data_IF_566921150044
#
_entry.id   IF_566921150044
#
_cell.length_a   1.000
_cell.length_b   1.000
_cell.length_c   1.000
_cell.angle_alpha   90.00
_cell.angle_beta   90.00
_cell.angle_gamma   90.00
#
_symmetry.space_group_name_H-M   'P 1'
#
loop_
_entity.id
_entity.type
_entity.pdbx_description
1 polymer ?
#
# COMPACT_ATOMS: atom_id res chain seq x y z
N UNK A 1 -1.55 -32.32 -44.02
CA UNK A 1 0.17 -32.16 -43.16
C UNK A 1 0.23 -30.68 -43.44
N UNK A 2 -0.51 -29.94 -42.97
CA UNK A 2 -0.68 -28.40 -43.85
C UNK A 2 -0.50 -27.37 -42.66
N UNK A 3 -1.27 -27.61 -41.62
CA UNK A 3 -2.01 -26.95 -40.04
C UNK A 3 -0.52 -26.61 -39.49
N UNK A 4 0.44 -27.31 -39.41
CA UNK A 4 1.84 -26.82 -39.19
C UNK A 4 2.87 -25.93 -39.84
N UNK A 5 2.48 -25.30 -40.47
CA UNK A 5 2.79 -24.00 -41.55
C UNK A 5 2.10 -22.75 -40.93
N UNK A 6 1.30 -23.33 -40.28
CA UNK A 6 0.31 -21.85 -39.37
C UNK A 6 0.25 -22.10 -38.11
N UNK A 7 0.77 -23.11 -37.50
CA UNK A 7 1.42 -23.06 -35.94
C UNK A 7 2.37 -23.23 -35.29
N UNK A 8 3.15 -22.73 -36.50
CA UNK A 8 5.26 -22.96 -36.18
C UNK A 8 4.98 -21.43 -35.91
N UNK A 9 4.77 -20.83 -37.22
CA UNK A 9 5.10 -18.91 -37.05
C UNK A 9 3.68 -18.36 -35.96
N UNK A 10 3.19 -18.73 -35.48
CA UNK A 10 1.68 -18.41 -35.03
C UNK A 10 2.22 -18.23 -33.75
N UNK A 11 2.98 -19.59 -33.37
CA UNK A 11 3.49 -19.93 -32.05
C UNK A 11 4.73 -18.94 -31.78
N UNK A 12 5.60 -18.88 -32.33
CA UNK A 12 6.71 -17.92 -32.31
C UNK A 12 6.06 -16.50 -32.53
N UNK A 13 5.58 -16.23 -32.86
CA UNK A 13 5.07 -14.89 -33.07
C UNK A 13 4.52 -14.44 -31.27
N UNK A 14 3.62 -15.63 -30.69
CA UNK A 14 2.91 -15.08 -29.61
C UNK A 14 4.36 -15.68 -28.23
N UNK A 15 5.09 -16.24 -28.84
CA UNK A 15 6.49 -16.46 -27.73
C UNK A 15 7.16 -14.98 -27.59
N UNK A 16 7.54 -14.80 -29.30
CA UNK A 16 8.08 -13.70 -29.11
C UNK A 16 7.60 -12.23 -28.50
N UNK A 17 5.74 -11.94 -28.42
CA UNK A 17 5.24 -10.99 -27.81
C UNK A 17 5.23 -11.42 -26.37
N UNK A 18 5.30 -12.55 -25.63
CA UNK A 18 5.61 -12.66 -24.51
C UNK A 18 6.93 -12.54 -24.08
N UNK A 19 7.42 -13.18 -24.53
CA UNK A 19 9.24 -12.12 -24.41
C UNK A 19 9.42 -10.30 -24.10
N UNK A 20 8.40 -10.25 -25.23
CA UNK A 20 9.09 -8.66 -25.43
C UNK A 20 8.29 -8.26 -24.32
N UNK A 21 7.05 -8.91 -23.55
CA UNK A 21 5.98 -7.64 -22.76
C UNK A 21 6.76 -8.52 -21.03
N UNK A 22 7.37 -10.18 -20.95
CA UNK A 22 8.27 -10.06 -19.84
C UNK A 22 9.56 -8.98 -19.66
N UNK A 23 10.39 -8.62 -20.72
CA UNK A 23 11.33 -7.76 -20.72
C UNK A 23 10.66 -6.46 -20.51
N UNK A 24 10.19 -5.86 -21.06
CA UNK A 24 9.74 -4.66 -20.66
C UNK A 24 9.11 -4.12 -19.41
N UNK A 25 8.27 -5.74 -18.68
CA UNK A 25 7.91 -5.33 -17.25
C UNK A 25 8.83 -5.31 -16.50
N UNK A 26 9.82 -6.39 -16.23
CA UNK A 26 11.69 -6.36 -15.56
C UNK A 26 11.52 -4.87 -15.88
N UNK A 27 11.98 -4.41 -16.83
CA UNK A 27 12.55 -2.71 -16.62
C UNK A 27 11.61 -1.59 -16.32
N UNK A 28 10.64 -2.12 -16.23
CA UNK A 28 9.27 -0.89 -15.89
C UNK A 28 9.86 -0.41 -14.46
N UNK A 29 10.31 -0.86 -13.56
CA UNK A 29 10.38 -0.50 -12.25
C UNK A 29 9.45 -0.82 -11.42
N UNK A 30 8.79 -2.02 -11.88
CA UNK A 30 7.35 -2.25 -10.67
C UNK A 30 8.05 -3.04 -9.47
N UNK A 31 9.43 -3.32 -9.16
CA UNK A 31 10.09 -3.43 -7.89
C UNK A 31 10.13 -2.55 -7.08
N UNK A 32 10.35 -1.49 -7.55
CA UNK A 32 10.68 -0.29 -6.18
C UNK A 32 10.06 0.30 -5.65
N UNK A 33 8.35 0.02 -5.34
CA UNK A 33 7.38 0.10 -4.77
C UNK A 33 7.06 -1.03 -3.56
N UNK A 34 7.97 -1.92 -3.85
CA UNK A 34 7.76 -3.24 -2.72
C UNK A 34 8.91 -3.14 -1.90
N UNK A 35 9.72 -2.09 -1.46
CA UNK A 35 10.63 -1.50 -0.51
C UNK A 35 10.18 -0.73 0.58
N UNK A 36 8.89 -0.39 0.34
CA UNK A 36 8.04 1.00 1.33
C UNK A 36 7.41 1.06 2.48
N UNK A 37 6.73 -0.39 2.67
CA UNK A 37 6.22 -0.92 3.98
C UNK A 37 6.86 -1.33 4.89
N UNK A 38 7.99 -2.26 5.30
CA UNK A 38 8.47 -3.27 6.39
C UNK A 38 9.29 -2.61 6.55
N UNK A 39 9.89 -1.79 6.73
CA UNK A 39 10.97 -0.12 7.17
C UNK A 39 10.53 0.52 8.05
N UNK A 40 8.73 1.06 8.12
CA UNK A 40 8.30 2.23 9.00
C UNK A 40 7.57 0.94 10.19
N UNK A 41 7.28 0.06 10.10
CA UNK A 41 7.35 -0.73 11.71
C UNK A 41 8.15 -1.01 12.39
N UNK A 42 9.25 -0.86 12.03
CA UNK A 42 10.46 -1.46 12.83
C UNK A 42 10.65 -0.08 13.29
N UNK A 43 10.70 1.14 12.77
CA UNK A 43 10.96 2.63 13.30
C UNK A 43 10.37 3.68 13.36
N UNK A 44 8.49 2.72 14.07
CA UNK A 44 7.53 3.64 14.81
C UNK A 44 7.61 3.16 15.76
N UNK A 45 8.32 2.28 16.40
CA UNK A 45 8.56 2.37 17.91
C UNK A 45 9.56 3.41 18.71
N UNK A 46 10.03 4.10 18.03
CA UNK A 46 10.95 5.21 19.04
C UNK A 46 10.13 6.93 18.72
N UNK A 47 9.41 6.66 18.43
CA UNK A 47 8.50 8.38 18.20
C UNK A 47 6.95 8.26 18.47
N UNK A 48 6.47 7.34 19.81
CA UNK A 48 5.43 7.71 20.90
C UNK A 48 5.86 8.38 21.13
N UNK A 49 5.23 10.16 20.60
CA UNK A 49 5.28 11.45 21.45
C UNK A 49 4.79 11.11 22.82
N UNK A 50 4.71 11.58 23.96
CA UNK A 50 4.40 11.06 25.32
C UNK A 50 2.68 11.64 25.35
N UNK A 51 1.90 10.06 25.79
CA UNK A 51 0.22 10.49 25.42
C UNK A 51 0.03 11.60 26.14
N UNK A 52 -0.05 12.49 25.31
CA UNK A 52 -0.72 13.84 25.91
C UNK A 52 -1.91 13.19 27.05
N UNK A 53 -1.93 12.99 28.19
CA UNK A 53 -3.05 13.09 29.15
C UNK A 53 -3.93 13.95 28.79
N UNK A 54 -4.86 13.76 28.32
CA UNK A 54 -6.28 14.37 28.12
C UNK A 54 -6.68 14.50 29.79
N UNK A 55 -6.43 15.65 30.96
CA UNK A 55 -7.11 15.81 31.53
C UNK A 55 -8.43 16.31 31.36
N UNK A 56 -9.13 15.38 31.44
CA UNK A 56 -10.62 15.80 31.53
C UNK A 56 -11.33 15.84 32.54
N UNK A 57 -11.28 16.46 33.58
CA UNK A 57 -11.79 17.22 34.28
C UNK A 57 -12.49 18.57 34.20
N UNK A 58 -12.85 19.00 33.34
CA UNK A 58 -13.41 20.09 32.85
C UNK A 58 -15.05 19.69 32.51
N UNK A 59 -15.55 18.86 33.10
CA UNK A 59 -17.09 18.70 33.04
C UNK A 59 -17.51 18.91 34.85
N UNK A 60 -17.03 19.77 35.02
CA UNK A 60 -17.43 20.29 36.47
C UNK A 60 -17.97 21.81 36.59
N UNK A 61 -18.28 22.18 35.76
CA UNK A 61 -18.86 23.95 35.45
C UNK A 61 -20.02 23.69 35.53
N UNK A 62 -20.28 24.11 36.82
CA UNK A 62 -21.01 25.32 37.26
C UNK A 62 -22.61 25.42 36.40
N UNK A 63 -23.20 24.72 36.80
CA UNK A 63 -24.56 24.85 36.47
C UNK A 63 -25.91 24.01 37.49
N UNK A 64 -25.82 23.95 38.34
CA UNK A 64 -26.62 23.89 39.65
C UNK A 64 -26.78 24.86 41.00
N UNK A 65 -26.34 26.13 40.24
CA UNK A 65 -26.85 27.29 41.07
C UNK A 65 -27.75 28.64 40.86
N UNK A 66 -28.73 27.78 40.36
CA UNK A 66 -29.74 28.48 39.76
C UNK A 66 -31.29 28.01 39.58
N UNK A 67 -32.00 27.91 40.97
CA UNK A 67 -33.42 27.24 40.76
C UNK A 67 -33.86 26.43 42.21
N UNK A 68 -34.11 26.87 43.58
CA UNK A 68 -34.54 26.41 44.31
C UNK A 68 -35.08 27.00 45.92
N UNK A 69 -34.77 27.91 45.65
CA UNK A 69 -35.59 28.88 47.09
C UNK A 69 -35.14 30.01 47.17
#
# INVERSE_FOLDING_TARGET
>A
MSILFVLIPLGLLLLGIALAAFLWAIGNGQYDDLESPAWRILLDDEKRPPAKTSNHNDIEESADEHGRD
#
